data_IF_217915453248
#
_entry.id   IF_217915453248
#
_cell.length_a   1.000
_cell.length_b   1.000
_cell.length_c   1.000
_cell.angle_alpha   90.00
_cell.angle_beta   90.00
_cell.angle_gamma   90.00
#
_symmetry.space_group_name_H-M   'P 1'
#
loop_
_entity.id
_entity.type
_entity.pdbx_description
1 polymer ?
#
# COMPACT_ATOMS: atom_id res chain seq x y z
N UNK A 1 11.42 -11.20 -28.46
CA UNK A 1 10.87 -9.67 -27.95
C UNK A 1 10.30 -9.43 -26.66
N UNK A 2 10.89 -9.65 -25.22
CA UNK A 2 10.41 -9.57 -24.17
C UNK A 2 11.29 -8.76 -23.17
N UNK A 3 12.56 -8.40 -23.42
CA UNK A 3 13.29 -7.55 -23.26
C UNK A 3 12.68 -5.85 -22.63
N UNK A 4 12.24 -5.15 -23.53
CA UNK A 4 12.02 -4.06 -23.46
C UNK A 4 10.73 -3.27 -22.66
N UNK A 5 10.13 -4.13 -22.53
CA UNK A 5 8.69 -3.84 -21.06
C UNK A 5 9.15 -3.80 -19.80
N UNK A 6 9.66 -4.73 -19.75
CA UNK A 6 10.45 -5.06 -18.43
C UNK A 6 11.55 -3.81 -17.83
N UNK A 7 12.35 -3.69 -18.54
CA UNK A 7 13.27 -2.44 -18.48
C UNK A 7 12.69 -1.04 -18.46
N UNK A 8 11.49 -0.66 -18.58
CA UNK A 8 10.71 0.37 -18.81
C UNK A 8 10.35 0.43 -17.38
N UNK A 9 9.41 -0.42 -17.04
CA UNK A 9 8.94 -0.65 -16.02
C UNK A 9 9.42 -0.92 -14.47
N UNK A 10 10.73 -1.42 -14.52
CA UNK A 10 12.48 -1.47 -13.84
C UNK A 10 12.03 0.16 -12.44
N UNK A 11 11.82 1.30 -13.25
CA UNK A 11 12.05 2.16 -12.58
C UNK A 11 11.09 2.54 -11.82
N UNK A 12 9.61 1.84 -11.87
CA UNK A 12 8.57 2.05 -11.00
C UNK A 12 9.03 0.95 -10.00
N UNK A 13 9.44 -0.31 -10.46
CA UNK A 13 9.43 -1.18 -9.45
C UNK A 13 10.27 -1.04 -8.53
N UNK A 14 12.04 -0.29 -8.67
CA UNK A 14 12.90 0.20 -8.13
C UNK A 14 11.87 1.50 -6.72
N UNK A 15 11.30 2.07 -7.57
CA UNK A 15 10.67 3.03 -6.71
C UNK A 15 9.56 2.34 -5.70
N UNK A 16 8.90 1.49 -6.02
CA UNK A 16 8.03 0.80 -4.94
C UNK A 16 9.05 0.26 -3.42
N UNK A 17 9.93 -0.92 -4.99
CA UNK A 17 10.88 -1.29 -3.74
C UNK A 17 11.85 -0.41 -2.44
N UNK A 18 12.20 0.85 -2.79
CA UNK A 18 12.80 1.87 -1.55
C UNK A 18 11.80 2.12 -1.30
N UNK A 19 10.29 2.35 -1.57
CA UNK A 19 9.22 2.86 -0.25
C UNK A 19 9.06 2.13 0.54
N UNK A 20 8.88 0.76 -0.27
CA UNK A 20 8.67 -0.16 0.65
C UNK A 20 9.50 -1.12 2.05
N UNK A 21 10.34 -0.61 1.25
CA UNK A 21 11.97 -0.75 2.16
C UNK A 21 11.98 -0.04 3.24
N UNK A 22 11.49 1.19 3.48
CA UNK A 22 11.34 2.12 4.20
C UNK A 22 9.72 2.28 4.84
N UNK A 23 9.15 1.77 4.81
CA UNK A 23 8.31 1.29 5.67
C UNK A 23 7.99 -0.20 6.64
N UNK A 24 8.78 -1.01 5.60
CA UNK A 24 8.71 -2.14 6.67
C UNK A 24 10.24 -1.76 7.51
N UNK A 25 11.29 -1.04 7.41
CA UNK A 25 12.50 -0.89 8.64
C UNK A 25 12.18 -0.44 9.52
N UNK A 26 11.02 0.72 9.31
CA UNK A 26 10.71 1.02 10.40
C UNK A 26 9.79 0.28 11.47
N UNK A 27 8.53 -0.66 11.04
CA UNK A 27 7.72 -1.17 11.94
C UNK A 27 8.06 -1.93 12.87
N UNK A 28 9.04 -2.89 12.96
CA UNK A 28 9.62 -3.20 14.09
C UNK A 28 10.46 -2.52 15.22
N UNK A 29 10.90 -1.31 14.81
CA UNK A 29 11.43 -0.74 16.50
C UNK A 29 10.29 0.64 16.93
N UNK A 30 9.00 0.85 16.25
CA UNK A 30 8.24 1.60 16.31
C UNK A 30 7.55 1.40 18.10
N UNK A 31 6.98 -0.20 18.20
CA UNK A 31 6.37 -0.50 19.42
C UNK A 31 7.65 -0.05 20.47
N UNK A 32 9.16 -0.25 20.35
CA UNK A 32 10.18 0.09 21.62
C UNK A 32 9.83 1.50 21.62
N UNK A 33 10.01 2.64 20.35
CA UNK A 33 10.28 4.06 20.43
C UNK A 33 8.88 4.49 21.49
N UNK A 34 7.78 3.86 20.62
CA UNK A 34 6.62 4.95 21.76
C UNK A 34 6.01 4.14 23.01
N UNK A 35 6.58 2.67 23.22
CA UNK A 35 6.60 2.66 25.05
C UNK A 35 8.09 3.56 25.85
N UNK A 36 8.73 3.55 24.55
CA UNK A 36 9.92 4.62 25.74
C UNK A 36 9.73 5.69 25.86
N UNK A 37 8.96 6.65 25.04
CA UNK A 37 8.44 8.20 25.36
C UNK A 37 7.37 7.79 26.02
N UNK A 38 6.27 7.22 26.32
CA UNK A 38 5.23 7.37 26.72
C UNK A 38 4.76 6.68 28.11
N UNK A 39 6.06 5.66 28.29
CA UNK A 39 5.81 5.03 29.78
C UNK A 39 7.36 5.01 30.35
N UNK A 40 7.66 6.17 30.30
CA UNK A 40 8.60 6.86 31.56
C UNK A 40 8.62 7.08 32.92
N UNK A 41 7.29 7.51 33.13
CA UNK A 41 6.66 7.26 34.56
C UNK A 41 6.77 6.26 35.56
N UNK A 42 7.26 6.35 36.65
CA UNK A 42 7.23 5.29 37.94
C UNK A 42 5.95 4.89 38.07
N UNK A 43 4.60 5.31 37.63
CA UNK A 43 3.64 4.76 38.39
C UNK A 43 2.18 5.01 37.17
N UNK A 44 2.22 4.98 35.93
CA UNK A 44 1.70 5.16 35.09
C UNK A 44 1.11 3.73 34.15
N UNK A 45 0.34 3.62 33.91
CA UNK A 45 0.24 2.09 33.42
C UNK A 45 0.02 2.61 31.46
N UNK A 46 1.07 1.67 31.16
CA UNK A 46 1.62 1.53 29.90
C UNK A 46 0.44 1.60 29.05
N UNK A 47 -0.83 1.63 28.69
CA UNK A 47 -1.75 1.80 28.03
C UNK A 47 -1.93 2.54 26.90
N UNK A 48 -1.45 3.77 27.20
CA UNK A 48 -1.27 4.95 26.45
C UNK A 48 -0.69 4.84 25.40
N UNK A 49 0.25 3.93 25.36
CA UNK A 49 0.97 3.47 23.85
C UNK A 49 0.25 3.12 22.96
N UNK A 50 -0.82 2.09 23.59
CA UNK A 50 -2.16 1.01 22.75
C UNK A 50 -2.89 2.33 22.17
N UNK A 51 -3.31 2.80 22.76
CA UNK A 51 -4.52 3.65 22.42
C UNK A 51 -4.00 4.66 21.63
N UNK A 52 -2.97 5.61 22.04
CA UNK A 52 -2.74 6.22 20.65
C UNK A 52 -2.12 5.24 19.49
N UNK A 53 -2.18 4.46 19.47
CA UNK A 53 -1.47 3.58 18.16
C UNK A 53 -2.97 3.16 17.34
N UNK A 54 -4.55 3.19 18.12
CA UNK A 54 -5.54 2.66 18.08
C UNK A 54 -6.13 3.89 17.66
N UNK A 55 -6.07 5.30 17.81
CA UNK A 55 -6.54 6.39 17.60
C UNK A 55 -5.53 6.55 16.25
N UNK A 56 -4.41 6.60 15.98
CA UNK A 56 -3.63 6.50 14.63
C UNK A 56 -4.22 5.59 13.32
N UNK A 57 -4.69 4.57 14.04
CA UNK A 57 -4.85 3.33 12.78
C UNK A 57 -6.23 3.42 12.54
N UNK A 58 -7.25 4.42 13.40
CA UNK A 58 -8.78 4.94 13.02
C UNK A 58 -9.05 5.87 12.20
N UNK A 59 -7.87 7.34 13.09
CA UNK A 59 -7.60 8.33 11.75
C UNK A 59 -7.32 8.50 10.58
N UNK A 60 -6.40 7.33 10.66
CA UNK A 60 -5.60 6.68 9.31
C UNK A 60 -6.42 6.28 8.36
N UNK A 61 -7.33 5.27 8.57
CA UNK A 61 -8.35 4.45 8.00
C UNK A 61 -9.21 5.61 7.53
N UNK A 62 -10.12 6.36 8.29
CA UNK A 62 -11.30 6.97 7.96
C UNK A 62 -10.56 7.99 7.12
N UNK A 63 -9.13 8.73 7.16
CA UNK A 63 -8.81 9.60 6.11
C UNK A 63 -8.53 8.95 4.51
N UNK A 64 -7.55 7.74 4.78
CA UNK A 64 -7.55 7.18 3.42
C UNK A 64 -8.67 6.50 2.83
N UNK A 65 -9.80 6.53 3.69
CA UNK A 65 -11.64 6.06 3.20
C UNK A 65 -11.64 7.25 2.05
N UNK A 66 -11.70 8.62 2.48
CA UNK A 66 -11.60 9.97 1.60
C UNK A 66 -10.55 10.30 0.36
N UNK A 67 -9.29 10.20 0.82
CA UNK A 67 -8.48 10.63 0.20
C UNK A 67 -7.94 9.60 -0.47
N UNK A 68 -8.19 8.51 -0.49
CA UNK A 68 -7.58 7.55 -1.89
C UNK A 68 -8.70 7.37 -3.55
N UNK A 69 -9.68 7.81 -3.24
CA UNK A 69 -10.60 8.04 -4.38
C UNK A 69 -10.18 9.49 -4.80
N UNK A 70 -9.73 10.34 -4.04
CA UNK A 70 -9.81 11.88 -4.49
C UNK A 70 -8.25 11.96 -5.16
N UNK A 71 -7.56 11.15 -4.80
CA UNK A 71 -5.89 11.30 -5.55
C UNK A 71 -6.04 9.84 -6.54
N UNK A 72 -7.16 9.19 -6.34
CA UNK A 72 -7.47 8.31 -7.86
C UNK A 72 -8.00 9.22 -8.55
N UNK A 73 -8.94 10.35 -8.66
CA UNK A 73 -9.53 10.96 -9.92
C UNK A 73 -8.71 11.90 -10.43
N UNK A 74 -7.56 12.53 -9.19
CA UNK A 74 -6.54 13.31 -9.42
C UNK A 74 -5.46 13.11 -10.35
N UNK A 75 -4.86 11.51 -10.12
CA UNK A 75 -3.93 11.12 -10.79
C UNK A 75 -4.35 10.68 -12.59
N UNK A 76 -5.42 10.66 -12.54
CA UNK A 76 -6.24 10.53 -14.28
C UNK A 76 -5.92 11.55 -14.95
N UNK A 77 -6.22 12.75 -14.31
CA UNK A 77 -6.16 14.30 -14.54
C UNK A 77 -4.93 15.07 -14.92
N UNK A 78 -3.52 14.96 -13.58
CA UNK A 78 -2.39 15.56 -13.27
C UNK A 78 -1.34 14.12 -13.64
N UNK A 79 -1.71 12.83 -13.70
CA UNK A 79 -0.92 12.02 -14.22
C UNK A 79 -0.62 11.02 -12.81
N UNK A 80 -0.14 10.07 -13.12
CA UNK A 80 0.66 8.91 -11.68
C UNK A 80 1.80 9.80 -11.73
N UNK A 81 2.43 9.80 -12.15
CA UNK A 81 4.09 9.98 -12.03
C UNK A 81 4.21 11.22 -10.89
N UNK A 82 3.42 12.99 -11.81
CA UNK A 82 2.95 13.83 -11.01
C UNK A 82 2.34 13.70 -9.37
N UNK A 83 1.19 12.55 -9.45
CA UNK A 83 0.87 12.66 -8.33
C UNK A 83 1.52 11.41 -7.30
N UNK A 84 2.30 10.63 -7.85
CA UNK A 84 2.75 9.69 -6.94
C UNK A 84 4.09 10.52 -6.13
N UNK A 85 4.25 11.58 -6.99
CA UNK A 85 5.75 12.42 -5.99
C UNK A 85 5.01 12.98 -4.50
N UNK A 86 3.85 13.32 -4.44
CA UNK A 86 3.57 13.61 -3.08
C UNK A 86 2.94 12.64 -2.05
N UNK A 87 3.33 11.42 -2.24
CA UNK A 87 3.15 10.70 -0.81
C UNK A 87 4.66 10.47 -1.03
N UNK A 88 5.79 10.12 -1.93
CA UNK A 88 6.63 9.97 -1.52
C UNK A 88 7.84 11.00 -0.70
N UNK A 89 6.85 12.18 -0.85
CA UNK A 89 7.98 13.52 -0.13
C UNK A 89 7.42 13.88 0.94
N UNK A 90 6.21 13.32 1.28
CA UNK A 90 5.34 13.44 3.08
C UNK A 90 5.79 12.35 3.82
N UNK A 91 6.09 11.10 2.66
CA UNK A 91 6.54 10.21 3.97
C UNK A 91 8.13 10.06 4.19
N UNK A 92 8.74 11.38 3.51
CA UNK A 92 9.69 11.41 4.19
C UNK A 92 9.85 12.24 5.66
N UNK A 93 8.80 13.01 6.06
CA UNK A 93 8.92 13.90 7.34
C UNK A 93 8.82 13.34 8.42
N UNK A 94 7.98 12.16 8.74
CA UNK A 94 8.09 11.37 9.97
C UNK A 94 9.29 10.66 10.06
N UNK A 95 9.81 9.93 9.21
CA UNK A 95 11.09 9.22 9.95
C UNK A 95 11.97 9.89 9.85
N UNK A 96 12.25 11.16 9.41
CA UNK A 96 13.56 12.41 9.49
C UNK A 96 13.39 12.90 10.63
N UNK A 97 12.09 13.38 11.38
CA UNK A 97 11.75 13.53 12.81
C UNK A 97 12.82 12.57 13.82
N UNK A 98 12.24 11.46 13.74
CA UNK A 98 12.72 10.62 15.01
C UNK A 98 14.41 10.27 14.62
N UNK A 99 14.87 10.54 13.55
CA UNK A 99 16.04 10.49 13.16
C UNK A 99 17.01 11.39 13.54
N UNK A 100 16.78 12.99 13.64
CA UNK A 100 16.63 13.87 14.33
C UNK A 100 16.83 13.74 15.64
N UNK A 101 16.08 13.81 16.57
CA UNK A 101 16.03 13.52 18.13
C UNK A 101 14.76 12.66 18.79
N UNK A 102 14.93 11.84 19.67
CA UNK A 102 13.66 10.89 20.31
C UNK A 102 13.24 11.77 21.78
N UNK A 103 13.11 12.84 21.60
CA UNK A 103 13.09 13.40 23.11
C UNK A 103 11.39 13.71 23.58
N UNK A 104 10.44 13.56 24.05
CA UNK A 104 9.04 13.33 24.25
C UNK A 104 8.71 14.46 23.41
N UNK A 105 8.78 15.68 23.03
CA UNK A 105 8.12 16.73 22.30
C UNK A 105 8.49 16.69 20.63
N UNK A 106 9.59 15.71 20.53
CA UNK A 106 9.91 14.84 19.01
C UNK A 106 9.19 14.05 18.65
N UNK A 107 8.90 12.85 19.75
CA UNK A 107 8.01 12.27 19.61
C UNK A 107 6.45 12.60 19.05
N UNK A 108 6.04 13.45 19.94
CA UNK A 108 4.56 14.08 19.72
C UNK A 108 4.15 14.59 18.26
N UNK A 109 5.41 15.44 18.03
CA UNK A 109 5.57 16.04 16.33
C UNK A 109 5.37 15.27 15.60
N UNK A 110 6.26 14.17 15.63
CA UNK A 110 6.38 13.13 14.93
C UNK A 110 5.45 12.27 14.73
N UNK A 111 4.38 11.90 15.75
CA UNK A 111 3.08 11.34 15.70
C UNK A 111 1.56 12.39 15.10
N UNK A 112 1.79 13.59 15.32
CA UNK A 112 0.98 14.91 14.42
C UNK A 112 1.37 14.26 13.29
N UNK A 113 2.54 14.97 12.86
CA UNK A 113 3.20 14.53 11.49
C UNK A 113 2.59 13.24 10.52
N UNK A 114 2.86 12.38 11.10
CA UNK A 114 2.83 11.17 10.96
C UNK A 114 0.94 10.79 10.68
N UNK A 115 0.50 10.90 11.89
CA UNK A 115 -0.77 10.53 11.27
C UNK A 115 -1.75 11.56 10.13
N UNK A 116 -1.31 12.95 9.98
CA UNK A 116 -1.74 13.84 9.11
C UNK A 116 -1.13 13.43 7.54
N UNK A 117 0.27 12.79 7.39
CA UNK A 117 0.78 12.54 6.37
C UNK A 117 0.20 10.98 5.76
N UNK A 118 0.25 10.59 6.40
CA UNK A 118 -0.45 8.66 6.85
C UNK A 118 -1.73 8.11 5.73
N UNK A 119 -2.87 9.74 6.50
CA UNK A 119 -4.34 9.89 5.65
C UNK A 119 -4.20 10.29 4.88
N UNK A 120 -3.13 10.74 3.90
CA UNK A 120 -2.81 10.82 2.10
C UNK A 120 -2.14 9.87 1.78
N UNK A 121 -1.02 9.12 2.21
CA UNK A 121 0.10 8.40 1.87
C UNK A 121 -0.38 6.85 2.27
N UNK A 122 -0.72 6.37 3.11
CA UNK A 122 -0.80 5.00 3.28
C UNK A 122 -1.66 4.26 2.07
N UNK A 123 -1.00 3.21 1.72
CA UNK A 123 -1.59 2.46 0.60
C UNK A 123 -1.28 3.30 -0.35
N UNK A 124 -1.46 4.44 -0.98
CA UNK A 124 -0.95 5.10 -1.99
C UNK A 124 0.00 5.15 -2.58
N UNK A 125 1.06 4.98 -2.22
CA UNK A 125 2.23 4.92 -3.64
C UNK A 125 1.35 3.02 -3.91
N UNK A 126 1.05 2.15 -3.24
CA UNK A 126 0.60 0.51 -3.80
C UNK A 126 -0.17 0.84 -4.60
N UNK A 127 -1.35 1.68 -4.63
CA UNK A 127 -2.69 2.11 -5.48
C UNK A 127 -2.13 2.65 -6.52
N UNK A 128 -0.91 3.77 -6.60
CA UNK A 128 -0.93 4.22 -7.59
C UNK A 128 0.09 3.24 -8.44
N UNK A 129 0.94 2.49 -8.39
CA UNK A 129 1.48 1.75 -8.96
C UNK A 129 0.80 0.52 -9.15
N UNK A 130 -0.32 0.06 -9.08
CA UNK A 130 -1.16 -0.70 -9.54
C UNK A 130 -2.17 0.22 -10.84
N UNK A 131 -2.18 1.54 -10.29
CA UNK A 131 -2.65 2.05 -11.87
C UNK A 131 -1.98 2.43 -12.57
N UNK A 132 -0.80 2.38 -12.46
CA UNK A 132 0.56 2.84 -13.37
C UNK A 132 0.37 1.39 -14.58
N UNK A 133 0.54 0.45 -13.62
CA UNK A 133 0.73 -1.07 -14.02
C UNK A 133 -0.50 -1.36 -15.25
N UNK A 134 -2.13 -0.67 -14.40
CA UNK A 134 -2.92 -1.01 -15.17
C UNK A 134 -3.41 -0.06 -16.50
N UNK A 135 -2.75 1.54 -16.68
CA UNK A 135 -2.28 2.10 -17.85
C UNK A 135 -1.91 2.01 -18.81
N UNK A 136 -0.52 1.09 -18.42
CA UNK A 136 0.63 0.94 -19.59
C UNK A 136 0.87 -0.40 -20.10
N UNK A 137 0.13 -1.78 -19.14
CA UNK A 137 0.36 -2.96 -19.76
C UNK A 137 -1.63 -3.57 -19.96
N UNK A 138 -1.55 -4.38 -21.12
CA UNK A 138 -3.10 -4.58 -21.73
C UNK A 138 -2.41 -6.34 -21.65
N UNK A 139 -3.96 -6.72 -21.96
CA UNK A 139 -4.51 -8.08 -21.76
C UNK A 139 -3.89 -8.93 -20.83
N UNK A 140 -3.29 -9.99 -20.99
CA UNK A 140 -3.03 -11.18 -20.13
C UNK A 140 -2.01 -10.92 -19.33
N UNK A 141 -0.96 -9.86 -20.11
CA UNK A 141 0.32 -9.76 -19.26
C UNK A 141 0.16 -8.51 -17.99
N UNK A 142 -0.83 -8.30 -17.91
CA UNK A 142 -1.14 -6.92 -16.59
C UNK A 142 -1.14 -7.80 -15.52
N UNK A 143 -2.24 -9.01 -15.10
CA UNK A 143 -1.93 -10.03 -13.91
C UNK A 143 -0.79 -10.33 -13.97
N UNK A 144 0.11 -10.97 -14.33
CA UNK A 144 1.79 -11.22 -14.40
C UNK A 144 2.16 -10.05 -13.61
N UNK A 145 1.96 -8.88 -14.26
CA UNK A 145 2.94 -7.76 -13.69
C UNK A 145 2.32 -7.21 -12.11
N UNK A 146 1.27 -7.24 -11.98
CA UNK A 146 0.57 -7.06 -10.62
C UNK A 146 1.44 -8.29 -9.84
N UNK A 147 0.93 -9.52 -10.12
CA UNK A 147 2.00 -10.45 -9.26
C UNK A 147 3.31 -9.88 -9.49
N UNK A 148 4.50 -9.36 -10.21
CA UNK A 148 5.87 -8.65 -9.84
C UNK A 148 5.65 -8.08 -8.74
N UNK A 149 4.68 -6.93 -9.00
CA UNK A 149 4.81 -5.53 -8.39
C UNK A 149 4.37 -5.81 -6.81
N UNK A 150 3.46 -6.95 -6.56
CA UNK A 150 3.41 -7.83 -5.11
C UNK A 150 4.33 -8.07 -4.83
N UNK A 151 5.36 -8.97 -5.60
CA UNK A 151 6.71 -9.39 -5.45
C UNK A 151 7.72 -8.83 -4.69
N UNK A 152 7.44 -7.67 -5.38
CA UNK A 152 8.86 -6.36 -5.32
C UNK A 152 8.68 -6.31 -3.78
N UNK A 153 7.11 -5.42 -3.71
CA UNK A 153 6.72 -4.96 -2.23
C UNK A 153 6.94 -5.77 -1.36
N UNK A 154 7.14 -7.39 -1.43
CA UNK A 154 7.70 -8.70 -0.56
C UNK A 154 8.62 -8.62 0.06
N UNK A 155 9.34 -8.66 -1.20
CA UNK A 155 10.92 -8.63 -1.19
C UNK A 155 11.31 -7.40 -0.14
N UNK A 156 11.30 -6.01 -0.71
CA UNK A 156 11.31 -5.17 -0.41
C UNK A 156 11.16 -5.37 1.95
N UNK A 157 9.97 -6.08 1.75
CA UNK A 157 9.73 -6.50 3.59
C UNK A 157 10.39 -7.32 3.77
N UNK A 158 10.99 -8.03 3.23
CA UNK A 158 12.26 -9.45 3.78
C UNK A 158 13.82 -8.70 3.91
N UNK A 159 14.03 -7.54 3.01
CA UNK A 159 15.11 -7.15 3.07
C UNK A 159 14.69 -5.80 4.44
N UNK A 160 13.81 -4.88 4.58
CA UNK A 160 13.74 -4.37 5.44
C UNK A 160 14.29 -4.60 6.68
N UNK A 161 13.37 -5.97 6.89
CA UNK A 161 13.26 -6.70 8.28
C UNK A 161 14.34 -6.73 8.57
N UNK A 162 14.80 -7.51 7.23
CA UNK A 162 16.31 -8.31 8.33
C UNK A 162 16.84 -7.11 8.33
N UNK A 163 17.59 -5.96 7.59
CA UNK A 163 18.31 -4.62 7.84
C UNK A 163 18.16 -3.99 9.41
N UNK A 164 16.19 -3.63 9.68
CA UNK A 164 16.46 -3.54 11.19
C UNK A 164 16.81 -4.59 11.89
N UNK A 165 16.81 -5.63 12.15
CA UNK A 165 17.79 -6.68 13.08
C UNK A 165 19.03 -6.62 13.72
N UNK A 166 19.88 -5.83 12.19
CA UNK A 166 21.28 -5.66 12.27
C UNK A 166 21.47 -3.94 12.55
N UNK A 167 20.50 -3.35 12.23
CA UNK A 167 20.86 -1.55 12.91
C UNK A 167 20.44 -1.43 13.86
N UNK A 168 21.16 -0.55 14.88
CA UNK A 168 20.69 -0.24 15.85
C UNK A 168 19.45 1.33 15.59
N UNK A 169 18.77 1.09 16.91
CA UNK A 169 17.67 1.94 16.38
C UNK A 169 17.74 3.48 15.80
N UNK A 170 18.77 4.32 16.17
CA UNK A 170 19.12 5.40 15.67
C UNK A 170 19.33 5.62 14.13
N UNK A 171 20.20 4.33 13.43
CA UNK A 171 20.40 4.56 12.24
C UNK A 171 19.14 3.80 11.30
N UNK A 172 17.71 3.08 12.06
CA UNK A 172 17.10 2.55 11.20
C UNK A 172 16.42 3.94 10.54
N UNK A 173 16.17 4.91 11.64
CA UNK A 173 15.26 6.31 11.02
C UNK A 173 15.81 6.87 10.08
N UNK A 174 17.48 7.38 9.97
CA UNK A 174 17.77 7.10 9.20
C UNK A 174 18.05 6.84 7.74
N UNK A 175 17.90 5.95 8.18
CA UNK A 175 18.16 4.75 6.63
C UNK A 175 17.11 4.95 6.06
N UNK A 176 16.17 4.76 6.64
CA UNK A 176 14.14 4.82 5.80
C UNK A 176 13.95 6.32 5.39
N UNK A 177 14.44 7.65 5.90
CA UNK A 177 14.73 8.93 5.36
C UNK A 177 15.30 8.74 3.91
N UNK A 178 16.51 8.24 4.13
CA UNK A 178 17.38 8.43 3.15
C UNK A 178 16.75 7.16 1.93
N UNK A 179 16.56 6.31 2.53
CA UNK A 179 15.74 5.60 1.01
C UNK A 179 14.38 5.82 0.67
N UNK A 180 13.87 6.38 1.42
CA UNK A 180 12.28 7.34 0.88
C UNK A 180 13.26 8.70 0.08
N UNK A 181 14.18 9.79 0.43
CA UNK A 181 14.94 10.83 -0.28
C UNK A 181 15.00 10.30 -1.66
N UNK A 182 16.19 8.97 -1.99
CA UNK A 182 16.74 7.88 -2.65
C UNK A 182 15.50 7.92 -3.88
N UNK A 183 14.39 6.98 -2.97
CA UNK A 183 13.74 6.69 -3.81
C UNK A 183 12.67 7.89 -4.73
N UNK A 184 12.65 8.93 -3.93
CA UNK A 184 11.90 10.28 -4.39
C UNK A 184 12.81 10.80 -5.81
N UNK A 185 13.82 11.12 -5.43
CA UNK A 185 14.72 11.30 -6.70
C UNK A 185 14.82 10.75 -7.27
N UNK A 186 15.06 9.20 -7.55
CA UNK A 186 15.20 8.04 -8.51
C UNK A 186 13.94 7.90 -9.58
N UNK A 187 13.04 8.58 -8.73
CA UNK A 187 11.17 8.41 -9.26
C UNK A 187 11.05 9.71 -10.17
N UNK A 188 11.87 10.93 -9.69
CA UNK A 188 11.32 12.02 -10.34
C UNK A 188 12.73 12.46 -11.66
N UNK A 189 13.57 11.25 -11.48
CA UNK A 189 14.52 11.71 -12.73
C UNK A 189 14.23 10.29 -13.77
N UNK A 190 14.20 9.15 -13.38
CA UNK A 190 13.66 8.29 -14.12
C UNK A 190 12.59 7.91 -14.69
N UNK A 191 11.61 7.88 -13.87
CA UNK A 191 10.26 7.56 -13.73
C UNK A 191 9.30 8.04 -15.51
N UNK A 192 9.22 7.88 -16.30
CA UNK A 192 8.43 8.28 -17.10
C UNK A 192 6.81 8.45 -16.71
N UNK A 193 5.85 9.65 -17.73
CA UNK A 193 4.23 9.18 -16.88
C UNK A 193 3.46 8.38 -18.14
N UNK A 194 4.12 7.84 -19.32
CA UNK A 194 3.65 7.26 -20.63
C UNK A 194 5.25 6.79 -20.89
N UNK A 195 4.71 5.27 -20.94
CA UNK A 195 5.80 4.64 -21.69
C UNK A 195 5.92 4.65 -23.34
N UNK A 196 4.58 4.76 -24.06
CA UNK A 196 4.84 4.87 -25.17
C UNK A 196 3.91 6.56 -25.64
N UNK A 197 4.67 7.30 -26.28
CA UNK A 197 3.93 8.90 -26.54
C UNK A 197 3.34 8.18 -27.73
N UNK A 198 3.41 7.39 -28.83
CA UNK A 198 3.15 7.30 -30.23
C UNK A 198 2.14 6.43 -30.70
N UNK A 199 1.58 5.13 -30.18
CA UNK A 199 0.92 4.31 -30.43
C UNK A 199 -0.55 4.66 -29.71
N UNK A 200 -1.50 5.41 -30.21
CA UNK A 200 -2.97 5.56 -29.50
C UNK A 200 -3.93 4.26 -29.73
N UNK A 201 -3.31 2.91 -30.36
CA UNK A 201 -4.29 2.19 -30.61
C UNK A 201 -4.34 0.53 -30.32
N UNK A 202 -3.08 0.29 -29.58
CA UNK A 202 -2.45 -0.79 -29.30
C UNK A 202 -3.25 -1.95 -28.20
N UNK A 203 -4.26 -1.07 -27.28
CA UNK A 203 -5.13 -2.19 -26.76
C UNK A 203 -6.67 -2.27 -27.19
N UNK A 204 -6.69 -2.04 -28.40
CA UNK A 204 -8.08 -2.37 -29.03
C UNK A 204 -8.21 -3.54 -30.55
N UNK A 205 -7.27 -3.95 -30.42
CA UNK A 205 -7.29 -4.40 -31.62
C UNK A 205 -7.44 -6.04 -31.56
N UNK A 206 -7.94 -6.15 -30.23
CA UNK A 206 -7.86 -8.06 -30.29
C UNK A 206 -9.77 -8.55 -30.23
N UNK A 207 -10.51 -7.45 -30.29
CA UNK A 207 -12.02 -7.58 -30.78
C UNK A 207 -12.28 -6.96 -32.40
N UNK A 208 -11.98 -7.34 -33.33
CA UNK A 208 -13.04 -7.88 -34.82
C UNK A 208 -12.15 -8.43 -35.79
N UNK A 209 -12.23 -9.83 -36.09
CA UNK A 209 -12.34 -10.57 -37.34
C UNK A 209 -13.23 -10.36 -37.99
N UNK A 210 -13.29 -9.12 -39.13
CA UNK A 210 -13.85 -9.02 -39.99
C UNK A 210 -14.37 -7.49 -40.38
N UNK A 211 -13.80 -7.31 -42.07
CA UNK A 211 -14.46 -6.13 -43.07
C UNK A 211 -14.06 -5.23 -42.89
N UNK A 212 -12.68 -5.03 -43.83
CA UNK A 212 -12.71 -3.82 -44.77
C UNK A 212 -13.37 -3.63 -45.46
N UNK A 213 -13.32 -1.55 -45.38
CA UNK A 213 -12.95 -0.88 -46.50
C UNK A 213 -12.60 0.34 -46.58
N UNK A 214 -11.78 1.11 -47.55
CA UNK A 214 -11.32 2.58 -47.71
C UNK A 214 -12.69 3.46 -47.59
N UNK A 215 -12.50 4.85 -47.39
CA UNK A 215 -12.16 5.85 -48.52
C UNK A 215 -11.69 6.99 -47.38
N UNK A 216 -10.75 7.52 -47.41
CA UNK A 216 -10.20 9.04 -48.13
C UNK A 216 -10.77 10.62 -47.64
N UNK A 217 -9.97 11.22 -47.22
CA UNK A 217 -9.98 12.60 -47.66
C UNK A 217 -10.27 13.72 -46.10
N UNK A 218 -9.43 14.33 -46.22
CA UNK A 218 -10.11 15.87 -45.43
C UNK A 218 -9.10 16.23 -44.60
N UNK A 219 -7.97 17.11 -44.68
CA UNK A 219 -7.20 18.12 -44.45
C UNK A 219 -7.87 19.39 -43.67
N UNK A 220 -7.25 19.26 -42.13
CA UNK A 220 -7.20 20.84 -42.03
C UNK A 220 -6.29 20.79 -40.50
N UNK A 221 -5.12 21.37 -39.98
CA UNK A 221 -4.62 22.20 -39.21
C UNK A 221 -4.76 23.58 -38.56
N UNK A 222 -5.23 23.74 -37.58
CA UNK A 222 -5.43 25.35 -36.98
C UNK A 222 -6.70 24.36 -35.69
N UNK A 223 -6.08 24.94 -34.66
CA UNK A 223 -5.51 26.29 -33.95
C UNK A 223 -4.93 25.65 -32.54
N UNK A 224 -3.59 26.42 -32.57
CA UNK A 224 -2.74 26.79 -31.19
C UNK A 224 -3.71 28.19 -31.32
N UNK A 225 -3.97 28.81 -29.56
CA UNK A 225 -3.29 29.52 -28.90
C UNK A 225 -3.96 30.29 -27.79
N UNK A 226 -3.61 31.26 -27.42
CA UNK A 226 -2.74 31.15 -25.55
C UNK A 226 -3.16 31.31 -24.64
N UNK A 227 -2.44 31.15 -23.73
CA UNK A 227 -2.37 30.80 -22.50
C UNK A 227 -2.71 32.59 -21.51
N UNK A 228 -3.63 32.53 -20.60
CA UNK A 228 -3.89 33.72 -19.81
C UNK A 228 -4.85 33.93 -18.80
N UNK A 229 -4.73 33.89 -17.61
CA UNK A 229 -5.35 33.97 -16.34
C UNK A 229 -7.00 34.00 -16.13
N UNK A 230 -6.57 32.66 -15.17
CA UNK A 230 -7.68 33.25 -13.69
C UNK A 230 -7.48 32.38 -12.80
N UNK A 231 -6.61 32.39 -11.33
CA UNK A 231 -6.22 31.95 -10.31
C UNK A 231 -6.92 32.83 -9.20
N UNK A 232 -8.91 31.77 -9.28
CA UNK A 232 -9.36 31.26 -8.14
C UNK A 232 -9.98 30.33 -8.42
N UNK A 233 -10.53 29.97 -9.38
CA UNK A 233 -11.25 28.84 -9.99
C UNK A 233 -10.77 27.83 -10.02
N UNK A 234 -9.20 27.40 -9.49
CA UNK A 234 -9.14 25.86 -9.50
C UNK A 234 -9.58 24.96 -8.16
N UNK A 235 -9.84 26.09 -7.24
CA UNK A 235 -10.16 25.35 -6.04
C UNK A 235 -11.94 25.05 -5.59
N UNK A 236 -12.47 25.94 -6.61
CA UNK A 236 -14.08 25.51 -6.71
C UNK A 236 -14.12 24.50 -7.78
N UNK A 237 -13.12 24.29 -8.70
CA UNK A 237 -13.40 22.87 -9.69
C UNK A 237 -13.29 21.74 -9.43
N UNK A 238 -12.08 21.96 -8.38
CA UNK A 238 -11.43 20.58 -7.55
C UNK A 238 -12.12 20.45 -6.74
N UNK A 239 -12.92 21.12 -6.04
CA UNK A 239 -14.37 20.54 -4.93
C UNK A 239 -15.54 20.64 -5.32
N UNK A 240 -15.99 20.61 -6.65
CA UNK A 240 -17.03 19.84 -7.34
C UNK A 240 -17.19 19.26 -7.91
N UNK A 241 -15.96 18.83 -8.28
CA UNK A 241 -15.37 17.88 -9.09
C UNK A 241 -14.83 16.48 -8.02
N UNK A 242 -14.52 17.14 -6.66
CA UNK A 242 -14.82 15.91 -5.80
C UNK A 242 -16.00 15.80 -5.31
N UNK A 243 -17.10 16.46 -4.68
CA UNK A 243 -18.53 15.87 -4.89
C UNK A 243 -19.36 15.11 -5.97
N UNK A 244 -18.48 15.29 -7.06
CA UNK A 244 -19.07 14.56 -8.16
C UNK A 244 -18.98 12.81 -8.58
N UNK A 245 -17.06 12.89 -8.63
CA UNK A 245 -16.76 11.47 -8.15
C UNK A 245 -17.02 10.30 -6.88
N UNK A 246 -17.14 11.28 -5.48
CA UNK A 246 -17.80 10.43 -4.40
C UNK A 246 -19.42 10.17 -4.85
N UNK A 247 -19.86 11.16 -5.39
CA UNK A 247 -21.77 10.75 -5.51
C UNK A 247 -21.41 9.56 -6.77
N UNK A 248 -20.68 9.58 -7.62
CA UNK A 248 -20.50 8.42 -8.79
C UNK A 248 -20.10 7.25 -8.06
N UNK A 249 -19.51 7.02 -6.93
CA UNK A 249 -19.11 5.96 -6.74
C UNK A 249 -20.17 5.65 -5.52
N UNK A 250 -20.66 6.48 -4.59
CA UNK A 250 -22.08 5.99 -4.07
C UNK A 250 -23.06 5.38 -4.84
N UNK A 251 -23.38 6.39 -5.89
CA UNK A 251 -24.72 5.78 -6.79
C UNK A 251 -23.87 4.08 -7.06
N UNK A 252 -22.69 4.02 -7.64
CA UNK A 252 -21.91 2.58 -8.10
C UNK A 252 -22.45 1.19 -7.02
N UNK A 253 -22.12 2.12 -5.33
CA UNK A 253 -22.39 0.94 -4.52
C UNK A 253 -23.84 0.41 -4.29
N UNK A 254 -24.52 1.61 -4.37
CA UNK A 254 -26.35 1.67 -4.11
C UNK A 254 -26.94 0.26 -4.95
N UNK A 255 -25.95 0.54 -6.35
CA UNK A 255 -27.26 0.08 -7.44
C UNK A 255 -26.37 -1.72 -7.52
N UNK A 256 -25.06 -1.78 -6.97
CA UNK A 256 -25.00 -3.24 -7.11
C UNK A 256 -24.80 -3.87 -5.89
N UNK A 257 -25.46 -4.69 -5.88
CA UNK A 257 -25.62 -5.70 -4.41
C UNK A 257 -24.16 -6.47 -4.16
N UNK A 258 -23.57 -7.31 -5.12
CA UNK A 258 -22.65 -7.88 -5.07
C UNK A 258 -21.51 -6.75 -4.81
N UNK A 259 -21.50 -5.24 -4.69
CA UNK A 259 -20.45 -4.36 -4.66
C UNK A 259 -20.57 -4.31 -2.78
N UNK A 260 -21.53 -4.32 -2.56
CA UNK A 260 -22.30 -4.02 -0.87
C UNK A 260 -22.16 -5.11 -0.49
N UNK A 261 -21.80 -6.56 -1.09
CA UNK A 261 -21.72 -7.41 -0.36
C UNK A 261 -19.89 -7.45 0.37
N UNK A 262 -19.00 -7.50 -1.18
CA UNK A 262 -17.94 -7.35 -0.86
C UNK A 262 -17.35 -6.41 0.04
N UNK A 263 -17.87 -4.96 0.06
CA UNK A 263 -17.72 -4.01 0.91
C UNK A 263 -17.56 -4.02 2.45
N UNK A 264 -18.74 -4.67 2.69
CA UNK A 264 -18.89 -5.11 4.22
C UNK A 264 -18.09 -6.12 4.40
N UNK A 265 -17.96 -7.29 3.54
CA UNK A 265 -16.30 -8.50 4.25
C UNK A 265 -15.76 -7.31 4.36
N UNK A 266 -15.03 -6.84 3.02
CA UNK A 266 -13.89 -5.95 3.28
C UNK A 266 -13.71 -5.42 4.59
N UNK A 267 -14.70 -4.41 4.89
CA UNK A 267 -14.61 -3.24 6.23
C UNK A 267 -14.53 -4.46 7.41
N UNK A 268 -15.09 -5.38 7.68
CA UNK A 268 -14.80 -6.37 8.74
C UNK A 268 -13.68 -6.39 8.64
N UNK A 269 -13.34 -7.76 7.62
CA UNK A 269 -11.72 -7.96 7.32
C UNK A 269 -10.64 -6.57 7.99
N UNK A 270 -10.62 -6.19 6.97
CA UNK A 270 -9.30 -5.11 7.50
C UNK A 270 -9.45 -4.37 8.78
N UNK A 271 -11.06 -4.64 9.47
CA UNK A 271 -11.00 -3.52 10.68
C UNK A 271 -10.35 -4.10 11.96
N UNK A 272 -10.79 -5.85 11.73
CA UNK A 272 -10.23 -6.71 12.53
C UNK A 272 -8.76 -7.25 12.62
N UNK A 273 -8.14 -6.57 11.39
CA UNK A 273 -6.66 -7.16 10.93
C UNK A 273 -6.07 -5.70 11.64
N UNK A 274 -6.48 -4.65 10.89
CA UNK A 274 -5.67 -3.06 11.71
C UNK A 274 -6.09 -3.38 13.15
N UNK A 275 -6.90 -3.33 13.68
CA UNK A 275 -7.12 -3.67 15.58
C UNK A 275 -5.92 -4.48 15.82
N UNK A 276 -5.64 -6.30 15.28
CA UNK A 276 -4.99 -6.71 15.27
C UNK A 276 -3.21 -6.17 15.78
N UNK A 277 -3.17 -5.39 14.21
CA UNK A 277 -1.87 -5.01 14.33
C UNK A 277 -1.48 -3.88 15.02
N UNK A 278 -2.75 -3.48 15.38
CA UNK A 278 -2.27 -2.22 16.44
C UNK A 278 -2.15 -2.45 17.89
N UNK A 279 -2.03 -3.63 18.12
CA UNK A 279 -2.32 -4.06 19.53
C UNK A 279 -1.33 -5.34 20.13
N UNK A 280 -0.71 -5.92 18.77
CA UNK A 280 0.00 -7.27 18.92
C UNK A 280 1.32 -6.79 19.34
N UNK A 281 1.98 -6.34 18.54
CA UNK A 281 3.12 -6.24 19.00
C UNK A 281 3.52 -5.32 20.68
N UNK A 282 2.56 -4.64 21.32
CA UNK A 282 2.74 -4.29 22.55
C UNK A 282 2.01 -5.48 23.17
N UNK A 283 1.43 -6.58 22.85
CA UNK A 283 0.75 -7.32 23.58
C UNK A 283 2.12 -8.68 23.91
N UNK A 284 3.07 -8.93 22.83
CA UNK A 284 3.99 -9.71 22.73
C UNK A 284 5.44 -8.99 23.66
N UNK A 285 5.32 -7.66 23.56
CA UNK A 285 6.58 -6.88 24.74
C UNK A 285 5.79 -6.92 25.74
N UNK A 286 4.86 -7.02 26.40
CA UNK A 286 3.76 -6.78 27.38
C UNK A 286 4.10 -8.15 28.19
N UNK A 287 3.76 -9.20 27.79
CA UNK A 287 3.55 -10.80 27.96
C UNK A 287 5.31 -11.79 28.20
N UNK A 288 5.91 -11.22 27.08
CA UNK A 288 6.93 -12.12 26.77
C UNK A 288 8.77 -11.27 26.82
N UNK A 289 8.20 -9.99 26.80
CA UNK A 289 9.05 -8.73 26.99
C UNK A 289 10.14 -8.60 25.68
N UNK A 290 9.47 -8.34 24.76
CA UNK A 290 9.89 -8.26 23.41
C UNK A 290 10.83 -7.60 23.02
N UNK A 291 11.55 -7.33 22.58
CA UNK A 291 12.64 -6.02 21.84
C UNK A 291 12.37 -6.31 20.76
N UNK A 292 13.01 -4.62 19.82
CA UNK A 292 13.15 -4.87 18.56
C UNK A 292 14.13 -6.06 17.52
N UNK A 293 14.44 -6.76 18.21
CA UNK A 293 15.72 -7.57 17.37
C UNK A 293 13.97 -9.01 17.00
N UNK A 294 13.43 -9.03 18.72
CA UNK A 294 12.58 -9.85 18.23
C UNK A 294 11.63 -9.84 17.45
N UNK A 295 11.46 -8.39 17.31
CA UNK A 295 9.99 -8.53 16.63
C UNK A 295 10.48 -8.17 14.79
N UNK A 296 11.61 -7.77 14.66
CA UNK A 296 12.75 -7.66 13.71
C UNK A 296 12.93 -9.87 12.97
N UNK A 297 12.93 -10.31 14.14
CA UNK A 297 12.80 -11.68 13.35
C UNK A 297 11.19 -12.23 13.36
N UNK A 298 10.41 -11.76 14.38
CA UNK A 298 9.21 -12.27 13.89
C UNK A 298 8.18 -12.20 12.80
N UNK A 299 8.57 -10.65 12.52
CA UNK A 299 8.19 -10.16 10.98
C UNK A 299 8.88 -10.58 9.64
N UNK A 300 10.21 -10.53 10.26
CA UNK A 300 11.14 -11.31 8.94
C UNK A 300 10.73 -12.26 8.57
N UNK A 301 10.15 -13.75 9.48
CA UNK A 301 9.60 -14.45 9.23
C UNK A 301 8.25 -14.40 8.62
N UNK A 302 7.10 -13.95 9.07
CA UNK A 302 6.46 -13.55 8.81
C UNK A 302 6.43 -13.17 7.17
N UNK A 303 7.63 -12.00 6.49
CA UNK A 303 7.50 -11.54 5.49
C UNK A 303 8.32 -12.66 4.33
N UNK A 304 9.27 -13.41 4.87
CA UNK A 304 9.33 -14.67 4.05
C UNK A 304 8.53 -15.62 3.53
N UNK A 305 7.54 -15.91 4.83
CA UNK A 305 6.56 -17.28 4.49
C UNK A 305 5.23 -16.16 3.40
N UNK A 306 4.99 -14.71 3.53
CA UNK A 306 4.00 -14.16 2.60
C UNK A 306 4.32 -13.76 1.54
N UNK A 307 6.30 -13.67 1.19
CA UNK A 307 6.87 -13.67 -0.10
C UNK A 307 7.11 -15.04 -0.84
N UNK A 308 6.43 -16.21 -0.02
CA UNK A 308 6.88 -17.60 -0.68
C UNK A 308 5.14 -18.05 -0.86
N UNK A 309 4.49 -17.77 -0.55
CA UNK A 309 3.15 -17.87 -0.51
C UNK A 309 2.18 -17.38 -1.76
N UNK A 310 2.76 -16.17 -1.59
CA UNK A 310 2.24 -15.37 -2.44
C UNK A 310 2.58 -15.48 -3.81
N UNK A 311 3.65 -15.73 -3.90
CA UNK A 311 4.65 -16.18 -5.95
C UNK A 311 3.95 -17.43 -5.93
N UNK A 312 3.87 -18.74 -5.49
CA UNK A 312 3.87 -19.96 -5.40
C UNK A 312 2.16 -20.66 -5.02
N UNK A 313 2.12 -20.02 -3.62
CA UNK A 313 0.92 -21.00 -2.77
C UNK A 313 -0.51 -19.78 -3.32
N UNK A 314 -0.25 -19.00 -3.33
CA UNK A 314 -1.70 -18.11 -4.38
C UNK A 314 -2.37 -18.70 -5.80
N UNK A 315 -1.17 -18.45 -6.54
CA UNK A 315 -2.07 -19.26 -8.02
C UNK A 315 -2.19 -20.62 -8.15
N UNK A 316 -2.20 -21.39 -7.73
CA UNK A 316 -2.08 -22.76 -6.92
C UNK A 316 -3.21 -22.98 -6.34
N UNK A 317 -3.26 -22.01 -5.64
CA UNK A 317 -4.58 -22.28 -4.61
C UNK A 317 -5.63 -21.89 -5.37
N UNK A 318 -5.78 -20.55 -6.05
CA UNK A 318 -6.70 -20.24 -6.84
C UNK A 318 -7.73 -20.89 -7.64
N UNK A 319 -6.61 -21.67 -8.68
CA UNK A 319 -6.89 -22.57 -9.63
C UNK A 319 -7.44 -23.90 -9.39
N UNK A 320 -6.90 -24.10 -8.25
CA UNK A 320 -7.58 -25.21 -7.97
C UNK A 320 -8.76 -25.38 -6.77
N UNK A 321 -9.06 -24.26 -6.27
CA UNK A 321 -10.39 -23.90 -5.46
C UNK A 321 -11.07 -23.06 -6.09
N UNK A 322 -10.69 -22.21 -6.52
CA UNK A 322 -11.74 -21.01 -7.21
C UNK A 322 -11.60 -19.62 -6.02
N UNK A 323 -11.46 -18.66 -6.54
CA UNK A 323 -11.06 -17.18 -5.76
C UNK A 323 -12.54 -17.37 -4.60
N UNK A 324 -13.53 -17.72 -4.31
CA UNK A 324 -14.64 -17.38 -3.38
C UNK A 324 -14.30 -18.20 -2.24
N UNK A 325 -13.93 -19.43 -2.71
CA UNK A 325 -13.66 -20.25 -1.18
C UNK A 325 -12.27 -20.04 -0.52
N UNK A 326 -11.18 -19.47 -1.83
CA UNK A 326 -9.70 -19.22 -1.21
C UNK A 326 -10.62 -17.75 0.16
N UNK A 327 -11.15 -16.89 -0.76
CA UNK A 327 -11.24 -16.10 0.67
C UNK A 327 -11.94 -16.42 1.78
N UNK A 328 -12.94 -17.48 1.81
CA UNK A 328 -13.46 -17.94 2.71
C UNK A 328 -12.46 -18.68 3.63
N UNK A 329 -11.76 -19.91 3.16
CA UNK A 329 -10.67 -20.15 3.54
C UNK A 329 -9.56 -18.99 4.28
N UNK A 330 -9.42 -17.85 3.60
CA UNK A 330 -8.78 -17.26 4.52
C UNK A 330 -8.99 -16.64 5.59
N UNK A 331 -10.18 -16.38 5.43
CA UNK A 331 -10.54 -15.21 6.37
C UNK A 331 -11.12 -16.48 7.57
N UNK A 332 -11.48 -17.72 7.63
CA UNK A 332 -11.21 -18.16 8.69
C UNK A 332 -9.84 -18.73 9.37
N UNK A 333 -9.23 -19.29 8.69
CA UNK A 333 -7.26 -19.11 9.11
C UNK A 333 -6.90 -17.99 10.12
N UNK A 334 -7.85 -16.80 9.46
CA UNK A 334 -6.99 -15.53 10.09
C UNK A 334 -8.38 -15.56 11.63
N UNK A 335 -8.98 -15.90 11.45
CA UNK A 335 -10.15 -16.36 13.16
C UNK A 335 -8.99 -17.12 13.98
N UNK A 336 -8.30 -18.35 13.10
CA UNK A 336 -7.92 -19.35 13.48
C UNK A 336 -6.75 -18.83 14.38
N UNK A 337 -5.61 -18.13 13.53
CA UNK A 337 -4.42 -17.54 13.74
C UNK A 337 -4.68 -16.28 15.21
N UNK A 338 -5.52 -15.69 14.57
CA UNK A 338 -6.15 -14.39 15.83
C UNK A 338 -6.61 -15.47 17.60
N UNK A 339 -7.28 -16.14 17.22
CA UNK A 339 -7.67 -17.27 18.66
C UNK A 339 -6.06 -17.88 19.36
N UNK A 340 -5.26 -18.65 18.06
CA UNK A 340 -3.99 -19.44 18.60
C UNK A 340 -3.42 -18.00 19.24
N UNK A 341 -3.02 -16.84 18.77
CA UNK A 341 -2.22 -15.88 19.39
C UNK A 341 -2.68 -15.42 20.49
N UNK A 342 -4.09 -15.32 20.79
CA UNK A 342 -4.55 -14.84 21.64
C UNK A 342 -4.49 -15.51 23.41
N UNK A 343 -4.60 -16.90 23.06
CA UNK A 343 -4.35 -17.87 24.10
C UNK A 343 -2.65 -18.11 24.10
N UNK A 344 -1.78 -17.41 23.36
CA UNK A 344 -0.33 -17.66 23.74
C UNK A 344 0.37 -17.97 24.97
N UNK A 345 0.67 -18.96 25.19
CA UNK A 345 1.00 -19.04 26.55
C UNK A 345 2.74 -19.13 26.63
N UNK A 346 3.78 -19.10 25.83
CA UNK A 346 5.12 -19.17 25.43
C UNK A 346 5.37 -18.19 24.62
N UNK A 347 6.84 -17.68 24.06
CA UNK A 347 7.44 -16.87 23.09
C UNK A 347 7.17 -17.16 22.29
N UNK A 348 7.70 -18.78 22.02
CA UNK A 348 7.70 -19.61 20.85
C UNK A 348 6.45 -19.60 20.21
N UNK A 349 5.13 -19.35 20.35
CA UNK A 349 3.97 -19.50 19.84
C UNK A 349 3.54 -18.64 18.70
N UNK A 350 3.82 -17.24 18.96
CA UNK A 350 3.25 -16.38 17.80
C UNK A 350 4.33 -16.74 17.02
N UNK A 351 5.75 -17.12 16.96
CA UNK A 351 6.51 -18.13 15.73
C UNK A 351 6.01 -19.16 14.97
N UNK A 352 5.49 -19.56 16.07
CA UNK A 352 4.53 -21.10 15.50
C UNK A 352 3.42 -20.72 14.63
N UNK A 353 2.78 -19.76 14.58
CA UNK A 353 1.29 -19.31 14.45
C UNK A 353 1.69 -18.57 13.21
N UNK A 354 3.16 -18.20 12.86
CA UNK A 354 3.50 -17.71 11.55
C UNK A 354 3.61 -18.61 9.96
N UNK A 355 3.33 -19.80 10.23
CA UNK A 355 2.73 -21.03 9.58
C UNK A 355 1.44 -21.13 8.62
N UNK A 356 0.48 -19.92 9.69
CA UNK A 356 -0.48 -19.96 9.28
C UNK A 356 -0.98 -18.69 8.62
N UNK A 357 -0.20 -17.82 8.27
CA UNK A 357 0.30 -16.01 7.44
C UNK A 357 -0.33 -16.89 6.01
N UNK A 358 0.42 -17.72 5.52
CA UNK A 358 0.33 -17.88 3.94
C UNK A 358 -1.40 -18.02 3.43
N UNK A 359 -1.98 -18.24 4.46
CA UNK A 359 -3.58 -18.60 3.78
C UNK A 359 -4.04 -17.17 4.25
N UNK A 360 -3.69 -16.31 5.39
CA UNK A 360 -4.50 -15.02 5.59
C UNK A 360 -3.74 -13.99 4.67
N UNK A 361 -2.84 -13.79 3.91
CA UNK A 361 -2.03 -12.62 2.96
C UNK A 361 -3.40 -12.88 2.19
N UNK A 362 -3.66 -14.06 1.39
CA UNK A 362 -4.80 -14.28 -0.01
C UNK A 362 -5.80 -13.27 0.45
N UNK A 363 -6.21 -12.70 1.40
CA UNK A 363 -7.62 -12.02 1.45
C UNK A 363 -7.57 -10.63 1.23
N UNK A 364 -5.91 -9.78 1.46
CA UNK A 364 -5.61 -8.71 0.88
C UNK A 364 -5.49 -8.85 -0.23
N UNK A 365 -4.86 -9.77 -1.19
CA UNK A 365 -4.61 -9.72 -2.70
C UNK A 365 -6.05 -10.16 -3.72
N UNK A 366 -7.14 -11.04 -3.16
CA UNK A 366 -8.07 -10.88 -3.94
C UNK A 366 -8.96 -9.72 -4.14
N UNK A 367 -9.01 -8.73 -3.38
CA UNK A 367 -9.33 -7.35 -3.34
C UNK A 367 -8.62 -6.73 -4.40
N UNK A 368 -7.28 -6.64 -4.32
CA UNK A 368 -6.88 -5.89 -5.94
C UNK A 368 -6.95 -5.97 -6.72
N UNK A 369 -7.32 -7.29 -7.37
CA UNK A 369 -7.65 -8.35 -8.23
C UNK A 369 -8.63 -9.03 -8.91
N UNK A 370 -9.98 -8.08 -8.00
CA UNK A 370 -11.26 -8.25 -9.14
C UNK A 370 -11.19 -8.00 -9.75
N UNK A 371 -11.36 -8.18 -10.84
CA UNK A 371 -11.71 -7.70 -12.27
C UNK A 371 -13.56 -8.06 -12.54
N UNK A 372 -14.55 -7.43 -12.68
CA UNK A 372 -15.73 -8.10 -12.35
C UNK A 372 -15.89 -8.17 -14.17
N UNK A 373 -15.33 -8.10 -15.15
CA UNK A 373 -15.55 -8.56 -16.29
C UNK A 373 -15.96 -9.76 -17.36
N UNK A 374 -15.44 -10.89 -16.51
CA UNK A 374 -15.60 -12.43 -16.59
C UNK A 374 -16.71 -12.91 -15.87
N UNK A 375 -18.08 -12.47 -15.83
CA UNK A 375 -19.47 -13.78 -15.80
C UNK A 375 -20.47 -13.58 -16.84
#
# INVERSE_FOLDING_TARGET
MEEYRLGELRHLLTTVFLSGFSEFLVKPVMTDVTVAAVCSGLNETCSLAVYLTGVEQVTVGLGTMVMMPVIGNLSDRYGIKTLLTLPMCLSILPPAILAYRRDTNFFYAFYITKILFDMVCQGTVDCLAHAYVAKNVCGRKRISMFGVLAGVRSISGVCATFSARLLPIASIFQVAAISFFFGLVYMRVFLKERLHDDDEDDCDEDDNTSGRNHHDGGDLTMLAEPILRDAPTKIHIVLNTKYSSLKDMVSLIKNSTILVQTLVVTFFATFAQSGMQSAFLYFLKARFGFNKNDFAELILLVTIIGSISQLFILPKLVSAIGERRVLSTGLLMDSVNAACLSVSWSAWVPYATTVLVPVTMFVVLLQDKWDPVNR
#
